data_IF_211245758283
#
_entry.id   IF_211245758283
#
_cell.length_a   1.000
_cell.length_b   1.000
_cell.length_c   1.000
_cell.angle_alpha   90.00
_cell.angle_beta   90.00
_cell.angle_gamma   90.00
#
_symmetry.space_group_name_H-M   'P 1'
#
loop_
_entity.id
_entity.type
_entity.pdbx_description
1 polymer ?
#
# COMPACT_ATOMS: atom_id res chain seq x y z
N UNK A 1 -23.34 19.27 14.83
CA UNK A 1 -24.42 19.11 15.36
C UNK A 1 -23.44 18.83 17.07
N UNK A 2 -24.21 19.28 18.07
CA UNK A 2 -23.51 19.40 19.37
C UNK A 2 -23.99 17.89 19.61
N UNK A 3 -22.83 17.22 20.48
CA UNK A 3 -23.03 16.11 21.33
C UNK A 3 -23.99 16.61 22.18
N UNK A 4 -25.01 15.67 22.33
CA UNK A 4 -26.19 15.16 23.41
C UNK A 4 -25.60 14.76 24.46
N UNK A 5 -24.11 14.19 24.80
CA UNK A 5 -23.82 13.81 25.87
C UNK A 5 -22.84 13.88 27.20
N UNK A 6 -22.04 15.53 26.20
CA UNK A 6 -21.31 16.58 26.93
C UNK A 6 -21.92 17.95 26.20
N UNK A 7 -21.99 17.92 25.73
CA UNK A 7 -22.44 19.67 25.36
C UNK A 7 -21.33 20.15 24.65
N UNK A 8 -20.53 19.28 23.76
CA UNK A 8 -18.84 19.73 23.51
C UNK A 8 -18.19 20.30 23.76
N UNK A 9 -18.47 19.93 26.01
CA UNK A 9 -17.17 19.85 26.39
C UNK A 9 -16.28 18.47 26.68
N UNK A 10 -16.48 17.83 25.64
CA UNK A 10 -15.79 16.34 25.66
C UNK A 10 -15.96 15.80 26.85
N UNK A 11 -16.56 16.32 28.06
CA UNK A 11 -16.56 15.31 29.37
C UNK A 11 -17.60 14.85 29.19
N UNK A 12 -18.25 13.87 29.71
CA UNK A 12 -19.52 13.49 30.74
C UNK A 12 -19.15 13.00 31.59
N UNK A 13 -20.47 13.70 33.08
CA UNK A 13 -20.58 13.07 33.76
C UNK A 13 -20.96 11.45 34.11
N UNK A 14 -20.09 10.28 34.77
CA UNK A 14 -20.77 9.18 35.18
C UNK A 14 -21.38 9.00 36.79
N UNK A 15 -21.77 8.15 37.49
CA UNK A 15 -22.39 8.06 38.70
C UNK A 15 -21.91 6.21 38.62
N UNK A 16 -20.67 5.89 39.64
CA UNK A 16 -20.25 5.01 39.64
C UNK A 16 -20.19 4.66 41.37
N UNK A 17 -21.58 3.88 41.65
CA UNK A 17 -21.53 3.39 43.04
C UNK A 17 -21.59 4.70 44.20
N UNK A 18 -22.42 5.80 43.73
CA UNK A 18 -23.09 7.05 44.40
C UNK A 18 -21.48 7.86 43.90
N UNK A 19 -20.71 7.65 43.80
CA UNK A 19 -19.69 8.83 43.57
C UNK A 19 -19.71 9.47 42.08
N UNK A 20 -20.18 10.69 41.94
CA UNK A 20 -19.66 11.57 40.25
C UNK A 20 -18.63 11.66 40.53
N UNK A 21 -18.54 10.84 39.07
CA UNK A 21 -16.87 11.31 38.11
C UNK A 21 -16.94 11.61 36.64
N UNK A 22 -16.12 12.56 36.65
CA UNK A 22 -15.77 12.81 35.66
C UNK A 22 -15.33 12.03 34.53
N UNK A 23 -15.98 11.62 33.10
CA UNK A 23 -14.97 10.76 32.42
C UNK A 23 -14.90 11.65 30.53
N UNK A 24 -14.15 11.05 29.76
CA UNK A 24 -13.99 11.39 28.57
C UNK A 24 -15.21 10.76 27.80
N UNK A 25 -15.68 11.71 26.89
CA UNK A 25 -17.21 11.16 25.84
C UNK A 25 -16.33 10.59 24.80
N UNK A 26 -17.61 9.97 24.60
CA UNK A 26 -17.00 8.97 23.19
C UNK A 26 -16.69 10.27 22.10
N UNK A 27 -17.60 11.38 22.08
CA UNK A 27 -17.58 12.13 20.79
C UNK A 27 -15.80 12.89 20.85
N UNK A 28 -15.30 12.73 21.54
CA UNK A 28 -14.04 13.64 21.93
C UNK A 28 -13.34 12.00 21.27
N UNK A 29 -13.44 10.80 21.00
CA UNK A 29 -13.14 9.72 20.52
C UNK A 29 -13.39 9.50 19.12
N UNK A 30 -14.12 10.08 18.70
CA UNK A 30 -14.43 10.33 17.36
C UNK A 30 -14.52 11.67 16.60
N UNK A 31 -14.45 12.47 17.51
CA UNK A 31 -13.58 14.22 16.72
C UNK A 31 -12.08 13.76 16.38
N UNK A 32 -11.29 13.05 17.56
CA UNK A 32 -9.82 12.85 17.48
C UNK A 32 -9.41 12.11 16.17
N UNK A 33 -10.43 10.89 16.03
CA UNK A 33 -10.20 9.84 14.92
C UNK A 33 -10.32 10.36 14.04
N UNK A 34 -11.39 11.15 14.00
CA UNK A 34 -12.09 11.83 12.31
C UNK A 34 -10.35 12.22 11.94
N UNK A 35 -9.77 13.37 12.98
CA UNK A 35 -8.57 14.21 12.68
C UNK A 35 -7.56 13.30 12.06
N UNK A 36 -6.97 12.26 12.86
CA UNK A 36 -6.01 11.52 12.27
C UNK A 36 -6.43 10.43 10.89
N UNK A 37 -7.69 10.44 11.19
CA UNK A 37 -8.37 9.57 9.66
C UNK A 37 -8.36 10.79 8.50
N UNK A 38 -8.37 11.88 8.64
CA UNK A 38 -7.81 13.12 7.64
C UNK A 38 -6.39 12.75 7.71
N UNK A 39 -5.52 13.19 8.18
CA UNK A 39 -4.29 13.41 8.46
C UNK A 39 -3.53 11.87 7.93
N UNK A 40 -5.01 11.29 7.46
CA UNK A 40 -3.85 9.51 7.36
C UNK A 40 -3.10 9.20 6.24
N UNK A 41 -3.43 9.99 5.39
CA UNK A 41 -3.06 10.09 3.99
C UNK A 41 -3.60 9.02 2.92
N UNK A 42 -4.92 8.76 3.33
CA UNK A 42 -5.97 7.43 2.46
C UNK A 42 -6.49 8.28 1.61
N UNK A 43 -6.01 7.87 0.23
CA UNK A 43 -6.75 8.40 -0.96
C UNK A 43 -8.27 8.38 -1.12
N UNK A 44 -8.81 9.55 -1.63
CA UNK A 44 -10.17 9.26 -1.72
C UNK A 44 -11.27 7.92 -2.49
N UNK A 45 -10.22 7.35 -3.07
CA UNK A 45 -10.87 5.86 -3.56
C UNK A 45 -11.18 4.97 -2.44
N UNK A 46 -10.02 4.98 -1.29
CA UNK A 46 -10.32 4.03 -0.26
C UNK A 46 -11.06 4.58 0.63
N UNK A 47 -11.71 5.69 0.85
CA UNK A 47 -12.58 6.20 1.77
C UNK A 47 -14.03 5.38 2.69
N UNK A 48 -13.90 4.71 1.25
CA UNK A 48 -15.60 3.66 1.52
C UNK A 48 -14.79 2.50 2.61
N UNK A 49 -13.35 2.11 2.22
CA UNK A 49 -13.50 0.83 2.08
C UNK A 49 -13.08 0.79 4.08
N UNK A 50 -14.09 -0.57 4.25
CA UNK A 50 -14.11 -1.22 5.35
C UNK A 50 -14.13 -2.39 5.48
N UNK A 51 -14.29 -3.18 6.84
CA UNK A 51 -13.90 -4.54 6.88
C UNK A 51 -15.35 -5.15 6.91
N UNK A 52 -16.37 -4.17 6.68
CA UNK A 52 -17.91 -5.03 6.96
C UNK A 52 -18.53 -4.86 5.36
N UNK A 53 -17.73 -3.87 4.25
CA UNK A 53 -18.09 -3.90 3.32
C UNK A 53 -17.26 -4.41 2.45
N UNK A 54 -15.95 -5.31 3.03
CA UNK A 54 -15.06 -6.65 1.98
C UNK A 54 -16.51 -7.87 1.51
N UNK A 55 -16.10 -7.68 0.31
CA UNK A 55 -16.81 -9.30 -0.64
C UNK A 55 -16.05 -10.44 0.12
N UNK A 56 -16.39 -11.82 0.46
CA UNK A 56 -15.54 -12.90 0.72
C UNK A 56 -16.07 -14.29 0.18
N UNK A 57 -15.50 -14.10 -1.16
CA UNK A 57 -16.07 -15.43 -2.07
C UNK A 57 -15.36 -16.20 -1.86
N UNK A 58 -14.31 -16.89 -1.06
CA UNK A 58 -13.76 -17.63 -1.19
C UNK A 58 -13.12 -17.85 0.29
N UNK A 59 -12.52 -18.39 1.10
CA UNK A 59 -11.91 -19.45 1.95
C UNK A 59 -10.20 -18.06 2.35
N UNK A 60 -9.51 -18.39 1.35
CA UNK A 60 -9.03 -16.78 1.33
C UNK A 60 -8.99 -15.57 1.85
N UNK A 61 -10.18 -15.49 0.96
CA UNK A 61 -10.48 -13.89 1.88
C UNK A 61 -11.72 -13.64 2.95
N UNK A 62 -12.05 -14.99 2.87
CA UNK A 62 -12.75 -14.81 4.38
C UNK A 62 -11.44 -14.99 5.97
N UNK A 63 -10.61 -16.18 5.50
CA UNK A 63 -9.16 -16.17 6.68
C UNK A 63 -9.11 -14.48 6.56
N UNK A 64 -8.44 -14.18 5.65
CA UNK A 64 -7.94 -12.99 5.91
C UNK A 64 -8.55 -11.62 6.50
N UNK A 65 -9.64 -11.45 5.89
CA UNK A 65 -10.79 -10.61 6.62
C UNK A 65 -10.61 -11.02 8.51
N UNK A 66 -11.25 -12.43 8.80
CA UNK A 66 -10.54 -12.74 10.38
C UNK A 66 -9.80 -12.73 10.69
N UNK A 67 -8.37 -12.44 10.03
CA UNK A 67 -7.03 -12.10 10.66
C UNK A 67 -6.83 -10.47 10.78
N UNK A 68 -7.18 -10.10 9.72
CA UNK A 68 -7.33 -8.28 10.09
C UNK A 68 -8.40 -7.70 11.15
N UNK A 69 -9.48 -8.31 11.50
CA UNK A 69 -10.40 -8.40 12.31
C UNK A 69 -9.73 -8.29 13.65
N UNK A 70 -9.37 -9.74 13.62
CA UNK A 70 -8.17 -10.22 14.87
C UNK A 70 -6.79 -9.56 15.71
N UNK A 71 -6.56 -8.61 14.57
CA UNK A 71 -5.32 -8.05 14.55
C UNK A 71 -5.80 -6.41 15.28
N UNK A 72 -6.94 -5.70 14.64
CA UNK A 72 -7.40 -4.64 15.18
C UNK A 72 -7.89 -4.61 16.54
N UNK A 73 -8.54 -5.79 17.00
CA UNK A 73 -9.28 -5.96 18.25
C UNK A 73 -7.69 -6.07 19.57
N UNK A 74 -6.73 -6.85 18.83
CA UNK A 74 -5.42 -6.86 19.54
C UNK A 74 -4.82 -5.74 19.99
N UNK A 75 -4.35 -4.90 18.54
CA UNK A 75 -3.98 -3.52 18.64
C UNK A 75 -4.05 -2.43 19.66
N UNK A 76 -3.17 -2.09 20.45
CA UNK A 76 -1.58 -2.05 20.29
C UNK A 76 -0.64 -2.98 20.58
N UNK A 77 -1.05 -4.07 21.12
CA UNK A 77 -0.46 -5.25 22.05
C UNK A 77 -0.49 -6.52 20.54
N UNK A 78 0.11 -5.83 19.62
CA UNK A 78 0.28 -7.33 18.31
C UNK A 78 2.34 -7.70 18.47
N UNK A 79 1.88 -8.89 17.94
CA UNK A 79 4.41 -9.26 17.80
C UNK A 79 3.93 -8.70 16.17
N UNK A 80 3.14 -8.97 15.56
CA UNK A 80 3.32 -8.80 13.94
C UNK A 80 2.26 -8.25 13.29
N UNK A 81 2.60 -7.31 12.42
CA UNK A 81 2.07 -6.91 11.30
C UNK A 81 1.30 -7.77 10.47
N UNK A 82 0.67 -7.59 9.02
CA UNK A 82 0.05 -8.21 8.65
C UNK A 82 0.69 -7.45 6.63
N UNK A 83 0.88 -9.10 6.27
CA UNK A 83 1.38 -8.57 4.74
C UNK A 83 0.41 -9.35 3.66
N UNK A 84 -0.23 -8.86 3.07
CA UNK A 84 -1.56 -9.26 2.05
C UNK A 84 -1.01 -9.36 0.82
N UNK A 85 -1.01 -10.75 0.13
CA UNK A 85 -0.32 -11.17 -0.91
C UNK A 85 -1.31 -11.44 -1.62
N UNK A 86 -1.13 -11.85 -3.58
CA UNK A 86 -1.90 -12.62 -4.01
C UNK A 86 -2.01 -10.79 -5.37
N UNK A 87 -2.87 -11.64 -6.90
CA UNK A 87 -2.84 -10.90 -7.81
C UNK A 87 -3.43 -9.83 -7.01
N UNK A 88 -3.29 -8.96 -8.74
CA UNK A 88 -4.12 -7.42 -8.78
C UNK A 88 -5.55 -7.65 -8.53
N UNK A 89 -6.53 -6.75 -7.96
CA UNK A 89 -7.69 -6.85 -8.03
C UNK A 89 -8.37 -7.39 -6.49
N UNK A 90 -7.74 -8.69 -6.15
CA UNK A 90 -8.21 -9.09 -5.19
C UNK A 90 -8.58 -8.73 -3.41
N UNK A 91 -8.64 -7.15 -3.63
CA UNK A 91 -9.00 -6.05 -2.68
C UNK A 91 -7.82 -5.73 -1.38
N UNK A 92 -6.74 -6.23 -1.95
CA UNK A 92 -5.32 -6.26 -0.84
C UNK A 92 -5.06 -4.71 -0.08
N UNK A 93 -5.28 -3.77 -0.96
CA UNK A 93 -5.06 -2.41 -0.51
C UNK A 93 -6.56 -1.76 0.55
N UNK A 94 -7.93 -2.67 -0.10
CA UNK A 94 -9.12 -2.59 0.30
C UNK A 94 -8.66 -2.65 2.27
N UNK A 95 -8.30 -4.27 2.07
CA UNK A 95 -7.99 -4.68 3.71
C UNK A 95 -7.38 -3.96 4.48
N UNK A 96 -5.88 -3.52 3.95
CA UNK A 96 -5.35 -2.82 4.13
C UNK A 96 -5.50 -1.39 4.78
N UNK A 97 -6.41 -0.68 3.77
CA UNK A 97 -6.97 0.85 4.87
C UNK A 97 -7.78 0.57 5.27
N UNK A 98 -8.80 -0.64 5.32
CA UNK A 98 -9.88 -1.07 6.06
C UNK A 98 -9.11 -1.03 7.53
N UNK A 99 -8.08 -2.06 7.74
CA UNK A 99 -7.40 -2.05 8.57
C UNK A 99 -6.66 -1.15 9.58
N UNK A 100 -6.01 -0.15 8.80
CA UNK A 100 -5.85 1.07 9.20
C UNK A 100 -6.91 2.21 9.69
N UNK A 101 -7.64 2.14 9.09
CA UNK A 101 -9.47 2.90 9.53
C UNK A 101 -9.64 2.55 10.88
N UNK A 102 -10.04 1.00 10.94
CA UNK A 102 -11.00 0.38 12.09
C UNK A 102 -9.66 0.88 13.42
N UNK A 103 -8.36 0.53 12.99
CA UNK A 103 -7.21 0.72 14.54
C UNK A 103 -7.49 2.15 15.05
N UNK A 104 -7.22 3.42 13.77
CA UNK A 104 -7.42 4.65 14.10
C UNK A 104 -8.72 4.74 14.75
N UNK A 105 -9.77 4.32 14.62
CA UNK A 105 -11.41 4.40 15.15
C UNK A 105 -11.39 3.68 16.66
N UNK A 106 -10.89 2.94 16.66
CA UNK A 106 -10.94 2.40 17.83
C UNK A 106 -9.88 2.38 19.02
N UNK A 107 -8.69 2.98 18.55
CA UNK A 107 -7.17 3.01 19.33
C UNK A 107 -6.83 4.90 19.84
N UNK A 108 -7.02 5.16 18.58
CA UNK A 108 -6.59 6.76 18.19
C UNK A 108 -5.44 7.23 18.06
N UNK A 109 -4.72 5.31 17.49
CA UNK A 109 -3.50 5.61 17.11
C UNK A 109 -3.30 6.36 15.72
N UNK A 110 -1.66 6.88 16.01
CA UNK A 110 -1.45 7.49 14.57
C UNK A 110 -1.31 6.70 13.45
N UNK A 111 -2.03 6.73 12.79
CA UNK A 111 -1.58 5.62 11.32
C UNK A 111 -1.54 6.48 10.17
N UNK A 112 -0.44 6.16 9.48
CA UNK A 112 -0.32 6.65 7.62
C UNK A 112 -0.47 5.61 6.81
N UNK A 113 -0.87 6.07 5.51
CA UNK A 113 -0.92 5.20 4.31
C UNK A 113 0.17 5.96 3.69
N UNK A 114 0.74 5.08 2.94
CA UNK A 114 1.57 5.33 1.23
C UNK A 114 1.21 3.90 0.93
N UNK A 115 1.82 4.26 -0.94
CA UNK A 115 2.10 3.52 -1.87
C UNK A 115 3.50 3.49 -1.55
N UNK A 116 4.26 2.10 -2.12
CA UNK A 116 5.68 1.85 -2.08
C UNK A 116 6.54 3.20 -2.92
N UNK A 117 5.83 3.33 -4.23
CA UNK A 117 6.42 4.17 -5.23
C UNK A 117 5.64 5.73 -4.40
N UNK A 118 4.71 6.10 -4.39
CA UNK A 118 4.81 7.20 -3.58
C UNK A 118 5.71 7.63 -2.80
N UNK A 119 5.97 7.18 -1.70
CA UNK A 119 6.93 7.00 -0.42
C UNK A 119 7.96 7.43 -1.06
N UNK A 120 8.50 6.66 -2.13
CA UNK A 120 10.03 6.74 -2.71
C UNK A 120 10.00 7.99 -3.46
N UNK A 121 9.48 7.92 -4.08
CA UNK A 121 9.36 9.41 -4.97
C UNK A 121 9.45 10.61 -4.37
N UNK A 122 8.50 10.56 -3.17
CA UNK A 122 8.49 11.95 -1.72
C UNK A 122 9.89 12.21 -1.56
N UNK A 123 10.64 10.87 -0.99
CA UNK A 123 11.81 10.85 -0.86
C UNK A 123 12.73 11.80 -1.66
N UNK A 124 12.74 10.97 -2.43
CA UNK A 124 13.78 11.77 -3.81
C UNK A 124 13.34 13.17 -4.08
N UNK A 125 12.13 12.99 -3.88
CA UNK A 125 11.68 14.50 -4.39
C UNK A 125 12.52 15.82 -3.22
N UNK A 126 12.91 15.05 -2.00
CA UNK A 126 13.56 16.01 -1.46
C UNK A 126 14.78 16.20 -1.54
N UNK A 127 15.72 15.79 -2.75
CA UNK A 127 16.82 15.72 -2.94
C UNK A 127 17.19 16.91 -3.97
N UNK A 128 15.97 17.70 -4.19
CA UNK A 128 15.94 18.79 -5.23
C UNK A 128 16.18 20.09 -3.96
N UNK A 129 16.44 21.09 -4.51
CA UNK A 129 17.22 22.27 -3.67
C UNK A 129 16.27 23.13 -3.69
N UNK A 130 15.40 23.02 -4.62
CA UNK A 130 14.31 24.27 -4.59
C UNK A 130 13.26 23.93 -3.82
N UNK A 131 13.32 22.40 -3.52
CA UNK A 131 11.66 22.29 -2.35
C UNK A 131 12.68 22.58 -1.06
N UNK A 132 11.82 23.25 -0.17
CA UNK A 132 12.44 23.49 1.20
C UNK A 132 12.22 22.54 2.65
N UNK A 133 11.47 21.04 1.91
CA UNK A 133 11.72 20.40 3.33
C UNK A 133 12.68 18.88 2.90
N UNK A 134 13.05 19.13 4.07
CA UNK A 134 14.24 17.89 4.08
C UNK A 134 13.63 16.39 4.40
N UNK A 135 14.64 15.64 3.85
CA UNK A 135 14.50 13.95 3.80
C UNK A 135 14.01 13.94 5.01
N UNK A 136 14.30 14.14 6.22
CA UNK A 136 13.48 13.94 7.81
C UNK A 136 12.34 14.47 8.10
N UNK A 137 11.66 15.25 7.15
CA UNK A 137 10.43 15.91 7.33
C UNK A 137 9.29 14.79 6.53
N UNK A 138 9.81 13.72 5.95
CA UNK A 138 8.91 13.06 5.03
C UNK A 138 9.38 11.24 5.99
N UNK A 139 10.80 11.40 6.15
CA UNK A 139 11.01 9.66 7.07
C UNK A 139 10.56 9.95 7.99
N UNK A 140 10.23 10.99 9.01
CA UNK A 140 10.40 11.09 10.69
C UNK A 140 8.86 10.85 10.97
N UNK A 141 7.87 11.25 9.92
CA UNK A 141 6.19 10.77 10.23
C UNK A 141 6.43 8.93 9.92
N UNK A 142 6.97 8.61 8.67
CA UNK A 142 6.86 7.44 8.27
C UNK A 142 7.21 6.44 9.46
N UNK A 143 8.36 6.54 10.04
CA UNK A 143 8.82 5.98 11.49
C UNK A 143 8.42 5.79 12.43
N UNK A 144 7.77 6.86 12.81
CA UNK A 144 7.03 7.16 13.92
C UNK A 144 5.44 6.97 13.86
N UNK A 145 5.28 6.91 13.32
CA UNK A 145 3.63 6.10 12.97
C UNK A 145 3.58 4.53 13.76
N UNK A 146 2.48 4.79 14.63
CA UNK A 146 1.85 3.77 14.85
C UNK A 146 1.91 2.53 14.86
N UNK A 147 0.70 2.59 13.92
CA UNK A 147 0.72 1.98 12.18
C UNK A 147 0.73 2.27 10.98
N UNK A 148 1.85 1.90 10.26
CA UNK A 148 1.76 2.26 8.50
C UNK A 148 1.35 1.25 7.86
N UNK A 149 0.64 1.34 6.65
CA UNK A 149 0.38 1.09 5.48
C UNK A 149 1.42 1.36 4.38
N UNK A 150 2.33 0.34 4.08
CA UNK A 150 2.91 0.60 2.95
C UNK A 150 2.78 -0.32 1.89
N UNK A 151 1.13 0.17 0.69
CA UNK A 151 0.78 -0.42 -0.55
C UNK A 151 1.64 -0.86 -1.53
N UNK A 152 1.27 -1.41 -2.21
CA UNK A 152 1.81 -2.15 -2.95
C UNK A 152 3.73 -2.03 -3.51
N UNK A 153 3.86 -2.70 -2.21
CA UNK A 153 5.60 -3.50 -2.19
C UNK A 153 6.40 -3.93 -2.88
N UNK A 154 7.54 -3.82 -3.58
CA UNK A 154 8.07 -4.47 -4.70
C UNK A 154 7.79 -3.60 -6.29
N UNK A 155 6.65 -2.66 -6.43
CA UNK A 155 6.17 -1.81 -7.67
C UNK A 155 7.27 -1.84 -8.16
N UNK A 156 8.16 -0.91 -7.54
CA UNK A 156 9.25 -0.09 -7.87
C UNK A 156 10.68 -0.94 -8.13
N UNK A 157 11.25 -0.15 -9.67
CA UNK A 157 12.28 -1.03 -10.13
C UNK A 157 13.47 -1.42 -9.23
N UNK A 158 14.02 -2.66 -8.69
CA UNK A 158 14.62 -2.89 -7.84
C UNK A 158 16.21 -2.00 -8.23
N UNK A 159 16.88 -0.96 -7.35
CA UNK A 159 17.93 -0.48 -7.79
C UNK A 159 18.27 -0.17 -5.94
N UNK A 160 19.88 -0.24 -6.21
CA UNK A 160 20.67 0.13 -4.59
C UNK A 160 19.68 1.17 -3.55
N UNK A 161 19.27 2.34 -4.28
CA UNK A 161 18.99 3.55 -3.32
C UNK A 161 17.26 2.86 -3.19
N UNK A 162 16.91 2.15 -3.58
CA UNK A 162 15.16 1.92 -3.29
C UNK A 162 15.78 0.82 -2.84
N UNK A 163 16.52 -0.27 -2.07
CA UNK A 163 16.24 -0.98 -1.74
C UNK A 163 17.06 -0.32 0.02
N UNK A 164 18.01 0.22 -0.09
CA UNK A 164 18.45 0.73 0.91
C UNK A 164 17.50 1.52 1.87
N UNK A 165 16.88 2.10 0.64
CA UNK A 165 15.79 3.90 1.23
C UNK A 165 14.77 2.28 1.74
N UNK A 166 14.43 1.55 1.71
CA UNK A 166 13.43 0.99 1.79
C UNK A 166 13.82 -0.17 3.30
N UNK A 167 14.78 -0.89 3.07
CA UNK A 167 15.60 -1.04 4.37
C UNK A 167 16.00 -0.23 5.75
N UNK A 168 16.05 0.61 5.27
CA UNK A 168 16.40 2.26 6.49
C UNK A 168 14.93 2.04 6.73
N UNK A 169 13.65 2.30 6.38
CA UNK A 169 12.13 2.69 7.04
C UNK A 169 12.09 1.39 7.48
N UNK A 170 11.76 0.30 6.96
CA UNK A 170 11.97 -0.98 7.60
C UNK A 170 12.43 -1.63 9.08
N UNK A 171 13.70 -1.45 8.70
CA UNK A 171 14.89 -1.89 9.89
C UNK A 171 14.57 -0.66 10.62
N UNK A 172 14.24 0.65 10.83
CA UNK A 172 13.73 1.39 11.75
C UNK A 172 12.92 1.28 12.60
N UNK A 173 11.39 0.63 11.58
CA UNK A 173 10.06 0.62 12.44
C UNK A 173 10.77 -1.02 12.85
N UNK A 174 10.86 -2.15 12.10
CA UNK A 174 11.66 -3.29 13.10
C UNK A 174 12.28 -3.18 14.51
N UNK A 175 12.97 -2.06 14.82
CA UNK A 175 13.84 -2.12 15.88
C UNK A 175 13.09 -1.44 16.72
N UNK A 176 12.20 -0.58 16.67
CA UNK A 176 11.62 0.56 17.53
C UNK A 176 10.08 -0.47 17.94
N UNK A 177 9.81 -1.73 17.17
CA UNK A 177 8.33 -2.40 17.24
C UNK A 177 7.07 -1.83 16.83
N UNK A 178 7.43 -0.85 15.71
CA UNK A 178 6.58 -0.68 14.78
C UNK A 178 5.81 -1.41 13.87
N UNK A 179 4.79 -1.24 14.60
CA UNK A 179 3.96 -2.01 13.16
C UNK A 179 3.36 -1.45 11.99
N UNK A 180 3.77 -2.99 11.13
CA UNK A 180 3.45 -2.25 9.34
C UNK A 180 2.66 -3.46 9.29
N UNK A 181 1.56 -2.58 8.22
CA UNK A 181 0.77 -3.86 7.04
C UNK A 181 1.54 -3.11 5.54
N UNK A 182 1.32 -4.38 4.74
CA UNK A 182 2.20 -4.32 3.92
C UNK A 182 1.22 -4.79 3.08
N UNK A 183 1.00 -4.69 1.67
CA UNK A 183 0.63 -5.41 0.57
C UNK A 183 1.21 -5.61 -0.59
N UNK A 184 1.04 -6.53 -1.63
CA UNK A 184 2.19 -6.94 -2.60
C UNK A 184 1.54 -7.72 -3.58
N UNK A 185 1.69 -7.41 -5.04
CA UNK A 185 1.48 -8.50 -6.15
C UNK A 185 2.21 -9.74 -6.34
N UNK A 186 3.11 -9.91 -5.84
CA UNK A 186 4.74 -10.71 -6.20
C UNK A 186 4.06 -11.60 -5.20
N UNK A 187 4.11 -12.96 -5.43
CA UNK A 187 3.95 -14.24 -4.89
C UNK A 187 5.27 -14.23 -3.50
N UNK A 188 5.53 -15.54 -2.85
CA UNK A 188 6.42 -15.74 -2.08
C UNK A 188 7.33 -16.84 -3.03
N UNK A 189 6.66 -17.82 -3.72
CA UNK A 189 7.51 -18.76 -3.96
C UNK A 189 6.63 -19.28 -5.27
N UNK A 190 7.23 -19.39 -6.59
CA UNK A 190 6.82 -19.43 -8.05
C UNK A 190 6.91 -20.63 -8.42
N UNK A 191 6.09 -21.94 -8.80
CA UNK A 191 6.25 -23.08 -9.45
C UNK A 191 7.74 -23.37 -10.59
N UNK A 192 8.65 -24.30 -10.50
CA UNK A 192 9.65 -24.29 -11.01
C UNK A 192 9.40 -24.05 -12.60
N UNK A 193 10.11 -23.25 -13.25
CA UNK A 193 9.96 -22.68 -14.89
C UNK A 193 8.67 -22.01 -15.24
N UNK A 194 8.34 -21.34 -13.60
CA UNK A 194 7.44 -19.74 -14.02
C UNK A 194 8.43 -18.52 -14.51
N UNK A 195 8.16 -17.48 -15.15
CA UNK A 195 9.03 -16.35 -15.19
C UNK A 195 8.53 -15.83 -14.26
N UNK A 196 7.23 -15.73 -13.58
CA UNK A 196 7.04 -15.01 -12.28
C UNK A 196 8.24 -14.58 -11.93
N UNK A 197 8.21 -12.60 -11.52
CA UNK A 197 9.20 -13.10 -10.17
C UNK A 197 8.57 -12.70 -8.90
N UNK A 198 9.75 -13.48 -7.99
CA UNK A 198 9.13 -14.00 -6.24
C UNK A 198 9.50 -11.90 -5.75
N UNK A 199 8.66 -11.96 -5.17
CA UNK A 199 8.42 -10.67 -3.70
C UNK A 199 10.09 -10.96 -3.20
N UNK A 200 10.90 -11.79 -3.00
CA UNK A 200 12.32 -11.52 -2.72
C UNK A 200 13.26 -11.54 -3.49
N UNK A 201 13.06 -11.40 -4.55
CA UNK A 201 13.74 -10.21 -6.37
C UNK A 201 13.29 -8.95 -6.33
N UNK A 202 12.09 -8.69 -5.57
CA UNK A 202 11.78 -7.20 -5.78
C UNK A 202 12.39 -6.83 -4.58
N UNK A 203 12.18 -6.79 -3.43
CA UNK A 203 12.63 -6.24 -2.56
C UNK A 203 14.21 -6.47 -1.85
N UNK A 204 14.41 -7.44 -2.20
CA UNK A 204 15.69 -7.57 -1.27
C UNK A 204 16.01 -8.62 -0.47
N UNK A 205 16.25 -9.63 -0.29
CA UNK A 205 17.11 -11.00 0.39
C UNK A 205 16.90 -10.06 2.03
N UNK A 206 17.37 -9.27 2.34
CA UNK A 206 17.16 -8.22 3.90
C UNK A 206 16.26 -8.17 3.55
N UNK A 207 15.45 -7.63 3.33
CA UNK A 207 14.33 -7.15 3.82
C UNK A 207 13.07 -8.21 3.82
N UNK A 208 13.26 -9.13 2.88
CA UNK A 208 12.20 -10.05 2.56
C UNK A 208 12.65 -10.98 3.98
N UNK A 209 13.74 -11.52 4.54
CA UNK A 209 13.68 -11.75 5.50
C UNK A 209 13.18 -11.04 6.49
N UNK A 210 13.19 -9.96 6.87
CA UNK A 210 12.79 -9.28 8.08
C UNK A 210 10.89 -9.27 8.02
N UNK A 211 10.56 -9.34 7.10
CA UNK A 211 8.95 -9.46 6.62
C UNK A 211 8.52 -10.64 7.45
N UNK A 212 9.37 -11.90 7.22
CA UNK A 212 9.03 -12.98 7.74
C UNK A 212 8.67 -13.08 9.55
N UNK A 213 10.18 -12.36 10.04
CA UNK A 213 9.74 -11.87 11.48
C UNK A 213 8.59 -10.94 12.07
N UNK A 214 8.68 -9.80 11.02
CA UNK A 214 7.78 -9.08 11.74
C UNK A 214 5.95 -8.80 10.92
N UNK A 215 6.03 -9.79 10.31
CA UNK A 215 4.38 -10.07 9.63
C UNK A 215 4.02 -11.33 9.48
N UNK A 216 2.87 -11.64 9.51
CA UNK A 216 1.84 -12.34 9.36
C UNK A 216 1.41 -12.25 7.42
N UNK A 217 1.72 -13.52 7.05
CA UNK A 217 1.54 -13.66 5.12
C UNK A 217 0.27 -14.10 5.40
N UNK A 218 -0.76 -13.27 4.53
CA UNK A 218 -2.02 -13.62 4.16
C UNK A 218 -1.98 -13.59 2.74
N UNK A 219 -2.41 -14.96 2.05
CA UNK A 219 -2.43 -15.01 0.60
C UNK A 219 -3.54 -14.99 0.47
N UNK A 220 -4.21 -14.32 -0.62
CA UNK A 220 -5.51 -13.66 -1.32
C UNK A 220 -5.12 -14.78 -2.41
N UNK A 221 -6.44 -15.63 -2.52
CA UNK A 221 -6.82 -16.10 -4.40
C UNK A 221 -8.22 -15.40 -4.26
N UNK A 222 -8.38 -15.41 -5.79
CA UNK A 222 -9.39 -14.79 -6.53
C UNK A 222 -10.10 -14.53 -7.97
N UNK A 223 -10.81 -14.25 -8.20
CA UNK A 223 -11.40 -13.14 -9.43
C UNK A 223 -10.52 -11.89 -8.81
N UNK A 224 -10.14 -10.90 -10.47
CA UNK A 224 -9.89 -9.28 -10.40
C UNK A 224 -11.07 -8.98 -10.12
N UNK A 225 -11.62 -8.29 -9.19
CA UNK A 225 -12.93 -8.14 -8.96
C UNK A 225 -13.48 -6.34 -9.45
N UNK A 226 -11.80 -5.58 -10.33
CA UNK A 226 -12.12 -4.81 -11.31
C UNK A 226 -12.67 -5.24 -12.57
N UNK A 227 -12.74 -6.26 -12.87
CA UNK A 227 -12.87 -7.07 -13.87
C UNK A 227 -14.17 -7.68 -14.13
N UNK A 228 -14.41 -8.51 -13.04
CA UNK A 228 -15.72 -9.03 -12.08
C UNK A 228 -17.04 -7.66 -12.26
N UNK A 229 -17.00 -6.75 -11.70
CA UNK A 229 -17.56 -5.53 -11.14
C UNK A 229 -18.24 -5.92 -10.00
N UNK A 230 -19.07 -4.08 -9.67
CA UNK A 230 -19.25 -4.22 -7.98
C UNK A 230 -20.39 -5.55 -8.37
N UNK A 231 -21.24 -5.56 -8.79
CA UNK A 231 -22.41 -6.43 -9.48
C UNK A 231 -22.34 -8.02 -9.21
N UNK A 232 -20.98 -8.48 -9.23
CA UNK A 232 -20.85 -9.84 -10.38
C UNK A 232 -21.88 -10.76 -9.31
N UNK A 233 -22.57 -11.80 -9.98
CA UNK A 233 -22.86 -12.91 -9.41
C UNK A 233 -21.59 -14.16 -8.69
N UNK A 234 -22.23 -15.04 -7.87
CA UNK A 234 -21.52 -15.97 -7.71
C UNK A 234 -21.04 -16.74 -8.75
N UNK A 235 -22.02 -16.95 -10.02
CA UNK A 235 -21.86 -17.94 -10.73
C UNK A 235 -20.96 -16.84 -11.81
N UNK A 236 -20.93 -15.93 -12.01
CA UNK A 236 -19.90 -14.81 -12.70
C UNK A 236 -18.92 -15.19 -12.02
N UNK A 237 -18.43 -15.14 -11.06
CA UNK A 237 -17.04 -15.17 -10.38
C UNK A 237 -16.24 -16.58 -10.58
N UNK A 238 -17.11 -17.77 -10.47
CA UNK A 238 -17.08 -19.11 -10.78
C UNK A 238 -16.51 -19.07 -11.95
N UNK A 239 -17.50 -18.36 -12.89
CA UNK A 239 -16.95 -18.46 -14.19
C UNK A 239 -15.64 -18.03 -14.59
N UNK A 240 -15.33 -16.45 -14.11
CA UNK A 240 -14.28 -16.29 -14.46
C UNK A 240 -12.68 -16.90 -13.66
N UNK A 241 -13.50 -17.61 -12.65
CA UNK A 241 -11.88 -18.60 -12.22
C UNK A 241 -11.63 -19.82 -13.09
N UNK A 242 -13.08 -20.46 -13.23
CA UNK A 242 -12.67 -20.87 -14.64
C UNK A 242 -11.72 -20.48 -15.91
N UNK A 243 -11.89 -19.28 -16.57
CA UNK A 243 -11.03 -18.98 -17.49
C UNK A 243 -9.82 -19.10 -16.94
N UNK A 244 -9.62 -17.80 -15.84
CA UNK A 244 -8.48 -17.57 -15.49
C UNK A 244 -7.03 -18.97 -14.86
N UNK A 245 -7.95 -19.62 -14.87
CA UNK A 245 -7.07 -21.16 -14.71
C UNK A 245 -6.38 -21.53 -15.89
N UNK A 246 -7.51 -21.06 -17.13
CA UNK A 246 -7.18 -21.77 -18.57
C UNK A 246 -6.11 -20.72 -19.13
N UNK A 247 -6.26 -19.64 -18.92
CA UNK A 247 -5.03 -18.80 -19.37
C UNK A 247 -3.89 -18.55 -19.21
N UNK A 248 -3.64 -19.49 -17.51
CA UNK A 248 -1.93 -19.16 -17.23
C UNK A 248 -1.23 -20.60 -17.35
N UNK A 249 -2.08 -21.22 -18.83
CA UNK A 249 -0.99 -22.37 -19.73
C UNK A 249 -0.81 -22.11 -21.08
N UNK A 250 -1.25 -20.62 -21.17
CA UNK A 250 -0.81 -19.99 -23.09
C UNK A 250 0.47 -19.30 -22.50
N UNK A 251 1.81 -19.44 -22.81
CA UNK A 251 2.60 -18.17 -23.05
C UNK A 251 2.30 -17.27 -23.61
N UNK A 252 2.47 -15.74 -23.12
CA UNK A 252 1.89 -14.75 -23.69
C UNK A 252 2.96 -14.47 -25.05
N UNK A 253 2.45 -14.66 -26.26
CA UNK A 253 3.32 -14.17 -27.55
C UNK A 253 3.90 -12.98 -27.31
N UNK A 254 5.08 -12.40 -26.31
CA UNK A 254 5.37 -11.31 -27.09
C UNK A 254 5.24 -10.82 -28.29
N UNK A 255 4.09 -9.99 -28.64
CA UNK A 255 4.14 -9.34 -29.69
C UNK A 255 5.46 -8.58 -30.51
N UNK A 256 5.18 -9.40 -31.37
CA UNK A 256 6.72 -8.86 -32.56
C UNK A 256 6.84 -7.05 -32.96
N UNK A 257 7.69 -6.32 -32.74
CA UNK A 257 8.02 -5.12 -32.74
C UNK A 257 7.34 -5.15 -34.34
N UNK A 258 6.41 -4.74 -34.47
CA UNK A 258 5.84 -4.02 -35.84
C UNK A 258 7.25 -2.79 -36.23
N UNK A 259 7.72 -3.13 -37.00
CA UNK A 259 9.38 -2.41 -37.57
C UNK A 259 8.41 -1.30 -38.62
N UNK A 260 7.46 -0.03 -38.13
CA UNK A 260 7.44 0.69 -38.61
C UNK A 260 8.33 1.16 -39.69
N UNK A 261 8.35 1.41 -40.72
CA UNK A 261 9.36 1.51 -41.83
C UNK A 261 8.72 3.12 -42.40
N UNK A 262 9.75 3.78 -41.60
CA UNK A 262 9.36 5.26 -41.49
C UNK A 262 10.08 5.36 -43.24
N UNK A 263 8.92 6.26 -43.72
CA UNK A 263 9.62 6.34 -45.43
C UNK A 263 10.15 7.75 -44.96
N UNK A 264 11.25 8.09 -45.16
CA UNK A 264 11.88 9.45 -45.32
C UNK A 264 11.70 9.53 -46.78
N UNK A 265 10.72 10.54 -47.32
CA UNK A 265 10.83 11.30 -48.23
C UNK A 265 12.31 12.30 -48.21
N UNK A 266 12.96 11.83 -49.21
CA UNK A 266 14.67 12.57 -49.53
C UNK A 266 13.70 14.13 -50.23
N UNK A 267 14.00 15.45 -49.34
CA UNK A 267 13.84 16.39 -49.90
C UNK A 267 15.34 17.09 -49.97
N UNK A 268 15.67 17.34 -50.68
CA UNK A 268 17.56 17.63 -50.42
C UNK A 268 17.33 19.33 -50.15
N UNK A 269 18.25 19.59 -49.32
CA UNK A 269 18.98 20.93 -49.38
C UNK A 269 20.26 21.05 -49.22
N UNK A 270 20.76 21.74 -50.19
CA UNK A 270 22.48 21.75 -50.36
C UNK A 270 22.61 22.64 -49.37
N UNK A 271 23.21 22.58 -48.78
CA UNK A 271 24.09 23.10 -47.62
C UNK A 271 25.78 23.41 -48.13
N UNK A 272 25.84 24.14 -48.77
CA UNK A 272 27.43 24.58 -49.18
C UNK A 272 28.17 24.71 -48.42
N UNK A 273 29.19 24.55 -47.22
CA UNK A 273 30.36 24.78 -46.34
C UNK A 273 31.21 25.42 -47.62
N UNK A 274 31.63 26.37 -47.41
CA UNK A 274 33.06 27.20 -47.87
C UNK A 274 33.68 26.93 -46.89
N UNK A 275 35.15 26.53 -46.98
CA UNK A 275 36.09 26.11 -46.28
C UNK A 275 37.20 27.25 -46.07
N UNK A 276 37.28 28.03 -45.00
CA UNK A 276 38.15 29.26 -44.96
C UNK A 276 39.51 28.93 -43.87
N UNK A 277 40.71 28.66 -44.98
CA UNK A 277 41.98 28.71 -44.51
C UNK A 277 42.34 28.96 -43.34
N UNK A 278 43.05 28.33 -42.72
CA UNK A 278 44.08 28.81 -41.63
C UNK A 278 45.29 29.30 -42.01
N UNK A 279 45.50 30.95 -41.62
CA UNK A 279 46.63 31.58 -41.47
C UNK A 279 47.39 31.62 -40.16
N UNK A 280 48.94 30.99 -40.63
CA UNK A 280 49.85 31.00 -39.78
C UNK A 280 50.06 32.80 -39.29
N UNK A 281 50.41 33.40 -37.80
CA UNK A 281 51.96 33.77 -37.58
C UNK A 281 51.52 33.71 -36.24
#
# INVERSE_FOLDING_TARGET
MSCPLCNDTRWKPIDEQGVRRVVRCDCWRDSVGNQILADARIPPLYKKCDLENFKTDNDSLVHAVARARAFCDAFPVVDKGLLFLGNPGLGKTHLAVATLKRVIRQTGARGLFFTSPELLALIRGTYNSAIRSSESDVLRPVMDAQLLVLDDLGAERPTDWVEETMNLIVNTRYNHRRVTVFTSNYPIDVPAGSHAEELKERVGFRLFSRLHEMCEFLALDGVDYRVAGPDATPEQLASLLKKGSATSSEPVRRGGKAMVKARLKQGGLDLGWSGGKAGRS
#
